data_IF_496629078191
#
_entry.id   IF_496629078191
#
_cell.length_a   1.000
_cell.length_b   1.000
_cell.length_c   1.000
_cell.angle_alpha   90.00
_cell.angle_beta   90.00
_cell.angle_gamma   90.00
#
_symmetry.space_group_name_H-M   'P 1'
#
loop_
_entity.id
_entity.type
_entity.pdbx_description
1 polymer ?
#
# COMPACT_ATOMS: atom_id res chain seq x y z
N UNK A 1 22.95 -4.27 0.91
CA UNK A 1 20.92 -3.91 1.13
C UNK A 1 21.25 -4.10 2.41
N UNK A 2 21.84 -4.74 3.48
CA UNK A 2 21.80 -4.62 4.61
C UNK A 2 22.27 -3.40 5.62
N UNK A 3 23.29 -2.82 4.87
CA UNK A 3 23.37 -1.08 5.74
C UNK A 3 22.03 -0.27 5.21
N UNK A 4 21.65 -0.23 4.03
CA UNK A 4 20.32 0.49 3.55
C UNK A 4 18.92 0.09 4.62
N UNK A 5 19.06 -1.30 4.70
CA UNK A 5 17.86 -1.68 5.06
C UNK A 5 18.09 -1.09 6.84
N UNK A 6 19.39 -1.60 7.57
CA UNK A 6 19.19 -0.83 8.85
C UNK A 6 19.39 0.71 9.14
N UNK A 7 19.55 1.70 7.88
CA UNK A 7 19.52 3.02 8.11
C UNK A 7 17.41 3.20 8.06
N UNK A 8 17.13 2.63 7.41
CA UNK A 8 15.80 2.09 6.76
C UNK A 8 14.82 1.88 8.10
N UNK A 9 15.47 0.99 9.10
CA UNK A 9 14.56 -0.02 10.22
C UNK A 9 14.71 1.91 11.42
N UNK A 10 15.93 2.31 11.43
CA UNK A 10 15.94 3.50 12.34
C UNK A 10 14.99 4.30 12.03
N UNK A 11 14.62 5.05 11.01
CA UNK A 11 13.57 5.78 10.89
C UNK A 11 11.88 5.34 10.99
N UNK A 12 11.84 3.80 10.52
CA UNK A 12 10.72 3.44 10.65
C UNK A 12 10.39 3.33 12.23
N UNK A 13 11.37 2.58 13.07
CA UNK A 13 11.26 2.70 14.40
C UNK A 13 10.66 3.89 15.21
N UNK A 14 11.22 4.95 14.45
CA UNK A 14 10.93 6.06 14.87
C UNK A 14 9.99 6.80 14.85
N UNK A 15 8.94 6.49 13.75
CA UNK A 15 7.48 7.22 13.54
C UNK A 15 6.91 5.86 14.01
N UNK A 16 5.52 7.02 14.56
CA UNK A 16 4.34 6.36 15.10
C UNK A 16 3.47 4.96 14.58
N UNK A 17 2.92 4.12 14.90
CA UNK A 17 1.91 3.67 14.42
C UNK A 17 1.32 3.75 13.15
N UNK A 18 0.32 5.33 13.29
CA UNK A 18 -0.24 5.88 12.23
C UNK A 18 0.72 7.03 11.97
N UNK A 19 0.97 7.14 10.68
CA UNK A 19 1.68 8.16 10.06
C UNK A 19 0.95 9.51 9.78
N UNK A 20 1.33 10.56 9.27
CA UNK A 20 0.71 11.54 8.61
C UNK A 20 1.64 12.52 7.77
N UNK A 21 0.61 12.50 6.50
CA UNK A 21 0.92 13.00 5.54
C UNK A 21 0.61 14.23 5.23
N UNK A 22 1.31 15.14 4.35
CA UNK A 22 1.14 16.76 4.23
C UNK A 22 0.45 16.47 2.74
N UNK A 23 -0.43 17.58 2.26
CA UNK A 23 -0.86 17.42 1.08
C UNK A 23 -0.13 18.44 0.20
N UNK A 24 0.19 18.10 -0.88
CA UNK A 24 -0.34 17.34 -1.92
C UNK A 24 0.18 16.00 -1.65
N UNK A 25 0.02 14.95 -1.94
CA UNK A 25 0.06 13.53 -1.14
C UNK A 25 -0.22 12.45 -2.80
N UNK A 26 0.87 11.72 -2.88
CA UNK A 26 0.51 10.31 -3.88
C UNK A 26 0.04 9.34 -3.05
N UNK A 27 -0.82 8.12 -3.59
CA UNK A 27 -0.99 7.23 -2.61
C UNK A 27 -0.60 6.03 -3.64
N UNK A 28 0.18 4.90 -3.47
CA UNK A 28 0.45 4.13 -4.14
C UNK A 28 -0.20 2.71 -3.29
N UNK A 29 -0.70 1.95 -4.15
CA UNK A 29 -1.06 0.77 -3.61
C UNK A 29 -0.12 -0.82 -4.03
N UNK A 30 -0.43 -1.86 -3.96
CA UNK A 30 0.16 -2.82 -3.89
C UNK A 30 1.27 -3.14 -5.13
N UNK A 31 2.50 -3.50 -4.97
CA UNK A 31 3.38 -3.23 -5.89
C UNK A 31 4.01 -4.54 -6.29
N UNK A 32 4.20 -5.89 -5.17
CA UNK A 32 4.53 -6.46 -5.43
C UNK A 32 5.69 -7.30 -6.55
N UNK A 33 6.94 -6.62 -6.61
CA UNK A 33 7.71 -6.97 -7.06
C UNK A 33 7.94 -6.26 -8.58
N UNK A 34 7.12 -5.43 -9.03
CA UNK A 34 6.79 -5.00 -10.35
C UNK A 34 7.56 -3.87 -10.33
N UNK A 35 8.57 -3.71 -10.36
CA UNK A 35 9.96 -2.62 -10.49
C UNK A 35 9.54 -1.53 -11.79
N UNK A 36 9.13 -2.11 -12.91
CA UNK A 36 8.62 -1.37 -14.21
C UNK A 36 7.59 -0.63 -13.99
N UNK A 37 6.66 -1.55 -13.22
CA UNK A 37 5.56 -0.27 -13.10
C UNK A 37 5.44 1.09 -12.22
N UNK A 38 6.19 0.76 -11.04
CA UNK A 38 6.39 1.57 -10.20
C UNK A 38 7.25 2.49 -10.87
N UNK A 39 8.40 2.10 -11.93
CA UNK A 39 9.08 3.39 -12.43
C UNK A 39 8.27 4.29 -13.60
N UNK A 40 7.79 3.25 -14.33
CA UNK A 40 6.56 3.91 -15.21
C UNK A 40 5.65 5.49 -14.27
N UNK A 41 5.12 4.67 -13.27
CA UNK A 41 4.05 5.08 -12.49
C UNK A 41 4.98 6.33 -11.96
N UNK A 42 6.09 6.86 -11.66
CA UNK A 42 7.05 7.91 -11.16
C UNK A 42 7.34 8.71 -12.27
N UNK A 43 7.48 8.30 -13.96
CA UNK A 43 7.57 9.07 -14.73
C UNK A 43 6.94 9.48 -15.10
N UNK A 44 5.79 8.73 -15.20
CA UNK A 44 4.36 9.62 -15.54
C UNK A 44 3.53 10.69 -14.85
N UNK A 45 3.77 10.50 -13.70
CA UNK A 45 2.80 11.22 -12.49
C UNK A 45 3.96 12.25 -11.13
N UNK A 46 5.16 12.05 -11.64
CA UNK A 46 6.66 12.92 -11.40
C UNK A 46 6.89 11.76 -10.48
N UNK A 47 8.36 11.97 -9.92
CA UNK A 47 9.45 11.29 -9.48
C UNK A 47 9.58 11.83 -8.30
N UNK A 48 10.15 10.47 -6.94
CA UNK A 48 10.33 11.45 -5.52
C UNK A 48 11.64 11.69 -5.93
N UNK A 49 12.02 13.10 -6.05
CA UNK A 49 13.30 13.91 -6.62
C UNK A 49 13.32 15.52 -6.37
N UNK A 50 14.77 15.76 -6.05
CA UNK A 50 15.06 17.01 -5.76
C UNK A 50 15.80 17.41 -6.94
N UNK A 51 15.71 16.55 -8.23
CA UNK A 51 16.08 17.00 -9.56
C UNK A 51 14.94 17.15 -10.33
N UNK A 52 15.37 18.32 -11.04
CA UNK A 52 14.53 18.82 -12.22
C UNK A 52 13.58 17.74 -12.26
N UNK A 53 12.27 18.02 -13.12
CA UNK A 53 11.17 16.85 -13.63
C UNK A 53 10.97 16.02 -11.73
N UNK A 54 11.14 15.83 -10.78
CA UNK A 54 11.16 15.71 -9.77
C UNK A 54 10.17 16.49 -9.04
N UNK A 55 9.51 16.13 -7.53
CA UNK A 55 8.52 16.63 -7.10
C UNK A 55 8.28 16.66 -5.51
N UNK A 56 9.48 15.74 -5.34
CA UNK A 56 9.26 15.44 -3.90
C UNK A 56 9.82 16.44 -2.34
N UNK A 57 9.86 17.76 -2.93
CA UNK A 57 10.18 18.81 -2.06
C UNK A 57 8.43 19.27 -1.59
N UNK A 58 7.60 19.17 -2.84
CA UNK A 58 6.35 19.72 -2.28
C UNK A 58 5.32 18.15 -2.09
N UNK A 59 5.82 17.25 -2.57
CA UNK A 59 4.44 16.33 -2.63
C UNK A 59 5.36 15.47 -1.72
N UNK A 60 4.02 14.17 -0.96
CA UNK A 60 4.51 13.41 -0.27
C UNK A 60 3.92 12.17 -0.92
N UNK A 61 4.48 11.11 -0.36
CA UNK A 61 4.40 9.74 -1.17
C UNK A 61 4.23 8.89 -0.17
N UNK A 62 2.73 7.95 -0.08
CA UNK A 62 2.08 6.70 0.33
C UNK A 62 2.49 5.58 0.13
N UNK A 63 2.92 4.30 0.11
CA UNK A 63 3.32 3.33 -0.40
C UNK A 63 2.52 2.43 0.98
N UNK A 64 1.27 1.91 0.76
CA UNK A 64 0.00 1.09 0.94
C UNK A 64 0.53 0.05 0.92
N UNK A 65 1.68 -0.99 1.23
CA UNK A 65 2.32 -1.82 1.83
C UNK A 65 2.18 -2.95 0.24
N UNK A 66 1.98 -4.38 0.22
CA UNK A 66 3.12 -5.53 -0.29
C UNK A 66 4.03 -4.84 -1.60
N UNK A 67 5.09 -4.71 -0.73
CA UNK A 67 6.00 -4.49 -2.02
C UNK A 67 7.06 -5.77 -2.50
N UNK A 68 7.04 -6.55 -1.59
CA UNK A 68 7.14 -8.32 -1.90
C UNK A 68 6.87 -9.11 -2.68
N UNK A 69 6.81 -10.90 -2.96
CA UNK A 69 6.45 -11.73 -3.46
C UNK A 69 5.75 -11.52 -4.87
N UNK A 70 5.65 -12.86 -5.46
CA UNK A 70 5.22 -12.79 -6.75
C UNK A 70 5.62 -12.18 -8.10
N UNK A 71 6.20 -11.00 -7.79
CA UNK A 71 6.57 -10.21 -8.85
C UNK A 71 8.46 -10.65 -9.10
N UNK A 72 8.85 -10.52 -10.05
CA UNK A 72 10.27 -10.75 -10.99
C UNK A 72 11.74 -9.54 -9.76
N UNK A 73 10.91 -8.54 -9.85
CA UNK A 73 12.28 -7.42 -9.21
C UNK A 73 11.97 -6.90 -7.78
N UNK A 74 11.78 -8.02 -6.59
CA UNK A 74 11.41 -7.77 -5.16
C UNK A 74 12.55 -7.28 -4.69
N UNK A 75 13.68 -7.69 -4.51
CA UNK A 75 14.67 -6.98 -4.22
C UNK A 75 14.90 -5.24 -4.33
N UNK A 76 14.76 -5.11 -6.01
CA UNK A 76 15.18 -3.88 -6.14
C UNK A 76 13.85 -2.89 -5.76
N UNK A 77 12.78 -3.57 -5.75
CA UNK A 77 11.70 -2.81 -5.51
C UNK A 77 12.02 -2.16 -3.68
N UNK A 78 12.37 -3.23 -3.32
CA UNK A 78 12.73 -2.80 -1.63
C UNK A 78 14.09 -1.77 -1.46
N UNK A 79 14.86 -2.15 -2.15
CA UNK A 79 16.12 -1.54 -2.19
C UNK A 79 15.96 0.07 -2.97
N UNK A 80 14.86 0.29 -3.43
CA UNK A 80 14.37 1.40 -4.27
C UNK A 80 13.39 2.24 -2.91
N UNK A 81 12.62 1.42 -2.62
CA UNK A 81 11.57 1.90 -1.69
C UNK A 81 12.54 2.74 -0.30
N UNK A 82 13.54 1.90 0.03
CA UNK A 82 14.27 1.88 1.48
C UNK A 82 15.06 2.98 1.05
N UNK A 83 15.73 3.17 0.04
CA UNK A 83 16.67 4.70 -0.44
C UNK A 83 15.84 5.93 -0.54
N UNK A 84 14.77 5.74 -0.95
CA UNK A 84 13.90 7.21 -1.27
C UNK A 84 13.15 6.98 0.31
N UNK A 85 13.42 6.57 1.05
CA UNK A 85 12.82 6.22 2.88
C UNK A 85 13.90 6.95 3.32
N UNK A 86 15.13 6.45 3.15
CA UNK A 86 16.27 7.13 4.08
C UNK A 86 16.32 8.67 3.48
N UNK A 87 16.70 8.60 1.75
CA UNK A 87 16.65 10.14 1.20
C UNK A 87 15.58 10.83 2.05
N UNK A 88 14.57 10.29 2.04
CA UNK A 88 13.48 11.77 2.36
C UNK A 88 12.21 11.04 3.11
N UNK A 89 13.07 11.42 4.74
CA UNK A 89 12.10 10.69 5.79
C UNK A 89 11.09 11.10 6.35
N UNK A 90 10.86 12.37 5.81
CA UNK A 90 9.70 13.15 6.19
C UNK A 90 8.82 13.03 5.00
N UNK A 91 8.85 13.00 3.69
CA UNK A 91 7.82 12.59 2.30
C UNK A 91 7.71 11.46 2.18
N UNK A 92 8.39 10.42 1.94
CA UNK A 92 8.02 9.29 1.68
C UNK A 92 7.78 8.01 3.21
N UNK A 93 6.51 7.70 2.69
CA UNK A 93 5.92 7.17 4.20
C UNK A 93 5.25 5.31 3.31
N UNK A 94 6.37 4.29 4.15
CA UNK A 94 5.50 3.49 4.02
C UNK A 94 5.25 2.63 4.82
N UNK A 95 4.04 2.11 4.19
CA UNK A 95 2.78 1.46 5.90
C UNK A 95 3.00 -0.16 5.10
N UNK A 96 2.90 -0.86 5.91
CA UNK A 96 2.89 -2.43 6.33
C UNK A 96 1.59 -2.76 5.74
N UNK A 97 2.13 -3.68 4.69
CA UNK A 97 1.26 -4.96 4.28
C UNK A 97 1.00 -6.24 4.89
N UNK A 98 -0.01 -7.11 4.57
CA UNK A 98 -0.18 -8.46 4.70
C UNK A 98 1.14 -9.24 4.09
N UNK A 99 1.73 -9.27 2.92
CA UNK A 99 3.39 -9.82 2.95
C UNK A 99 4.19 -9.52 3.19
N UNK A 100 4.11 -8.33 4.15
CA UNK A 100 5.46 -8.14 5.19
C UNK A 100 5.79 -8.32 5.57
N UNK A 101 5.06 -9.80 6.42
CA UNK A 101 5.16 -10.90 7.39
C UNK A 101 5.41 -12.02 6.95
N UNK A 102 6.62 -12.61 7.62
CA UNK A 102 7.63 -13.60 7.21
C UNK A 102 6.79 -15.05 7.03
N UNK A 103 5.62 -15.04 7.42
CA UNK A 103 4.54 -16.58 7.10
C UNK A 103 3.68 -16.19 6.24
N UNK A 104 3.22 -15.32 5.61
CA UNK A 104 2.91 -14.69 4.51
C UNK A 104 3.75 -15.03 3.19
N UNK A 105 4.79 -14.22 3.90
CA UNK A 105 5.71 -13.94 2.03
C UNK A 105 6.07 -15.77 1.93
N UNK A 106 6.90 -16.73 3.18
CA UNK A 106 7.45 -18.00 2.99
C UNK A 106 6.22 -18.62 2.29
N UNK A 107 5.25 -18.80 2.52
CA UNK A 107 3.79 -19.27 2.03
C UNK A 107 3.81 -19.05 0.32
N UNK A 108 4.73 -17.97 -0.04
CA UNK A 108 4.65 -17.66 -1.33
C UNK A 108 5.69 -18.88 -2.38
N UNK A 109 6.25 -19.55 -1.35
CA UNK A 109 7.41 -20.49 -2.19
C UNK A 109 8.33 -19.99 -3.16
N UNK A 110 7.95 -20.31 -3.80
CA UNK A 110 9.14 -20.09 -5.45
C UNK A 110 9.02 -18.25 -5.71
N UNK A 111 7.65 -17.71 -5.24
CA UNK A 111 7.16 -16.65 -5.77
C UNK A 111 7.69 -15.69 -4.37
N UNK A 112 8.22 -16.44 -3.37
CA UNK A 112 8.46 -15.81 -2.51
C UNK A 112 9.36 -14.41 -2.07
N UNK A 113 9.76 -13.96 -1.41
CA UNK A 113 10.93 -12.89 -1.01
C UNK A 113 12.40 -13.73 -0.65
N UNK A 114 11.97 -14.69 0.24
CA UNK A 114 12.92 -15.71 0.51
C UNK A 114 13.53 -16.31 -0.81
N UNK A 115 12.93 -16.92 -1.53
CA UNK A 115 13.18 -17.36 -3.43
C UNK A 115 13.93 -16.07 -4.00
N UNK A 116 13.49 -15.05 -3.77
CA UNK A 116 14.40 -13.83 -4.84
C UNK A 116 15.44 -13.04 -3.95
N UNK A 117 15.43 -12.88 -2.50
CA UNK A 117 16.94 -12.71 -2.29
C UNK A 117 17.69 -13.94 -2.50
N UNK A 118 17.42 -15.06 -2.40
CA UNK A 118 18.62 -16.42 -2.50
C UNK A 118 18.51 -16.23 -3.97
N UNK A 119 17.96 -15.92 -4.83
CA UNK A 119 18.14 -15.64 -6.28
C UNK A 119 19.40 -14.65 -6.65
N UNK A 120 18.97 -13.20 -5.98
CA UNK A 120 20.00 -12.27 -6.10
C UNK A 120 21.21 -12.06 -5.29
N UNK A 121 20.98 -12.64 -3.92
CA UNK A 121 22.24 -12.60 -2.96
C UNK A 121 22.85 -14.15 -2.72
N UNK A 122 23.24 -14.54 -3.25
CA UNK A 122 23.45 -16.14 -3.21
C UNK A 122 24.49 -16.57 -1.81
N UNK A 123 25.69 -15.50 -1.59
CA UNK A 123 26.33 -15.41 -0.86
C UNK A 123 25.61 -14.46 0.79
N UNK A 124 24.67 -13.86 0.54
CA UNK A 124 24.30 -13.21 1.12
C UNK A 124 22.76 -13.74 1.95
N UNK A 125 22.62 -14.64 3.11
CA UNK A 125 21.39 -14.67 3.04
C UNK A 125 20.60 -13.84 4.31
N UNK A 126 21.40 -13.08 4.98
CA UNK A 126 20.84 -11.97 6.03
C UNK A 126 20.32 -10.91 5.28
N UNK A 127 20.31 -10.69 4.03
CA UNK A 127 19.41 -9.44 3.51
C UNK A 127 17.91 -9.68 3.94
N UNK A 128 17.64 -11.08 4.02
CA UNK A 128 15.90 -11.80 4.07
C UNK A 128 16.15 -11.31 5.09
N UNK A 129 16.30 -11.38 6.15
CA UNK A 129 16.24 -11.11 7.91
C UNK A 129 16.26 -9.64 8.01
N UNK A 130 17.74 -8.93 7.16
CA UNK A 130 17.54 -7.35 7.49
C UNK A 130 16.75 -6.87 6.80
N UNK A 131 15.75 -7.55 5.70
CA UNK A 131 14.30 -6.36 5.31
C UNK A 131 13.43 -6.49 6.42
N UNK A 132 13.04 -7.82 6.97
CA UNK A 132 12.17 -8.06 7.66
C UNK A 132 11.94 -7.01 8.70
N UNK A 133 13.45 -6.96 9.47
CA UNK A 133 13.91 -6.42 10.47
C UNK A 133 13.24 -4.73 10.61
N UNK A 134 13.04 -4.09 9.03
CA UNK A 134 12.06 -3.41 8.97
C UNK A 134 11.00 -2.84 8.52
N UNK A 135 10.54 -4.37 8.43
CA UNK A 135 9.05 -4.65 7.99
C UNK A 135 8.43 -4.40 9.40
N UNK A 136 9.10 -5.33 10.40
CA UNK A 136 8.21 -5.31 11.54
C UNK A 136 7.91 -3.80 12.06
N UNK A 137 8.82 -2.55 11.86
CA UNK A 137 8.78 -1.28 12.47
C UNK A 137 7.96 -0.17 11.52
N UNK A 138 7.30 -0.97 10.19
CA UNK A 138 6.39 -0.84 9.61
C UNK A 138 5.25 0.28 10.43
N UNK A 139 4.76 1.34 9.38
CA UNK A 139 3.48 1.92 10.53
C UNK A 139 2.54 1.25 9.40
N UNK A 140 1.09 0.97 10.28
CA UNK A 140 0.21 -0.07 9.88
C UNK A 140 -0.57 0.88 9.04
N UNK A 141 -0.73 2.36 9.07
CA UNK A 141 -1.87 3.20 8.45
C UNK A 141 -0.74 4.58 8.23
N UNK A 142 -1.82 5.55 7.56
CA UNK A 142 -1.59 6.48 6.93
C UNK A 142 -2.82 7.95 6.93
N UNK A 143 -2.96 8.85 7.97
CA UNK A 143 -3.45 9.85 7.79
C UNK A 143 -3.09 11.03 6.71
N UNK A 144 -3.36 11.04 5.92
CA UNK A 144 -3.23 12.18 4.33
C UNK A 144 -4.29 13.16 4.63
N UNK A 145 -3.46 14.02 5.28
CA UNK A 145 -4.29 15.99 5.10
C UNK A 145 -5.63 15.76 6.20
N UNK A 146 -5.46 14.99 7.49
CA UNK A 146 -6.00 14.50 8.54
C UNK A 146 -7.47 14.37 8.58
N UNK A 147 -7.68 13.61 7.17
CA UNK A 147 -9.09 13.16 6.64
C UNK A 147 -9.19 12.29 5.64
N UNK A 148 -7.98 11.78 5.33
CA UNK A 148 -7.79 10.64 4.66
C UNK A 148 -7.38 9.54 5.42
N UNK A 149 -7.87 8.45 5.85
CA UNK A 149 -7.19 6.88 5.92
C UNK A 149 -6.60 6.44 5.02
N UNK A 150 -5.43 5.66 4.97
CA UNK A 150 -4.59 5.19 4.32
C UNK A 150 -4.64 3.48 5.00
N UNK A 151 -4.72 2.38 4.82
CA UNK A 151 -4.69 1.24 5.32
C UNK A 151 -4.60 0.05 4.45
N UNK A 152 -3.87 -1.04 4.96
CA UNK A 152 -3.63 -1.98 3.73
C UNK A 152 -4.83 -2.65 3.26
N UNK A 153 -5.52 -3.42 4.26
CA UNK A 153 -6.61 -4.36 3.99
C UNK A 153 -8.15 -4.14 4.25
N UNK A 154 -8.26 -2.91 5.34
CA UNK A 154 -9.87 -2.27 5.73
C UNK A 154 -9.72 -1.55 7.00
N UNK A 155 -11.33 -1.81 7.30
CA UNK A 155 -11.70 -1.32 8.37
C UNK A 155 -11.74 -3.03 9.46
N UNK A 156 -12.05 -3.53 8.43
CA UNK A 156 -12.09 -4.55 9.56
C UNK A 156 -13.58 -4.55 10.10
N UNK A 157 -14.27 -4.79 11.35
CA UNK A 157 -15.62 -5.01 12.14
C UNK A 157 -15.66 -3.51 12.56
N UNK A 158 -14.54 -2.49 12.30
CA UNK A 158 -15.20 -1.38 12.81
C UNK A 158 -14.69 -1.27 13.92
N UNK A 159 -14.42 -2.24 14.95
CA UNK A 159 -14.13 -2.23 16.39
C UNK A 159 -12.71 -1.16 16.56
N UNK A 160 -11.76 -0.94 16.10
CA UNK A 160 -10.77 -0.31 16.28
C UNK A 160 -10.89 1.50 15.69
N UNK A 161 -9.86 2.10 16.22
CA UNK A 161 -10.02 3.71 16.32
C UNK A 161 -8.52 4.30 15.74
N UNK A 162 -8.45 5.36 15.41
CA UNK A 162 -7.34 5.55 14.96
C UNK A 162 -6.11 5.81 16.11
N UNK A 163 -6.21 6.15 17.53
CA UNK A 163 -5.88 6.27 18.73
C UNK A 163 -5.30 4.29 18.90
N UNK A 164 -6.09 3.56 18.98
CA UNK A 164 -5.49 2.04 18.34
C UNK A 164 -4.18 1.70 17.87
N UNK A 165 -4.38 2.87 16.63
CA UNK A 165 -2.78 2.70 15.71
C UNK A 165 -1.77 3.61 16.10
N UNK A 166 -1.87 4.43 16.75
CA UNK A 166 -0.98 5.50 17.32
C UNK A 166 0.12 4.31 18.89
N UNK A 167 -1.24 3.23 19.50
CA UNK A 167 -0.43 2.97 21.04
C UNK A 167 -0.20 1.52 20.54
N UNK A 168 -0.17 1.01 19.28
CA UNK A 168 0.66 -0.37 18.36
C UNK A 168 1.62 -0.66 18.87
N UNK A 169 2.14 -1.69 19.40
CA UNK A 169 3.54 -1.95 20.06
C UNK A 169 4.63 -2.80 18.88
N UNK A 170 5.60 -1.88 18.69
CA UNK A 170 6.25 -2.19 17.42
C UNK A 170 8.20 -2.49 18.10
N UNK A 171 8.59 -3.78 17.45
CA UNK A 171 8.55 -4.27 16.11
C UNK A 171 7.23 -5.23 16.06
N UNK A 172 6.50 -5.57 15.27
CA UNK A 172 5.60 -6.47 15.23
C UNK A 172 5.94 -7.67 14.16
N UNK A 173 6.63 -8.55 14.70
CA UNK A 173 7.38 -9.84 14.44
C UNK A 173 6.06 -10.73 13.28
N UNK A 174 4.92 -10.99 14.34
CA UNK A 174 3.90 -11.94 13.58
C UNK A 174 2.35 -11.63 14.10
N UNK A 175 1.38 -11.79 13.75
CA UNK A 175 -0.06 -12.10 13.87
C UNK A 175 -0.44 -12.87 15.04
N UNK A 176 0.48 -13.63 15.42
CA UNK A 176 -0.25 -14.75 16.31
C UNK A 176 0.28 -13.52 17.73
N UNK A 177 -1.30 -13.59 18.28
CA UNK A 177 -1.30 -13.55 19.83
C UNK A 177 -1.60 -11.84 19.95
N UNK A 178 -1.43 -10.88 19.07
CA UNK A 178 -1.98 -9.48 18.44
C UNK A 178 -3.97 -9.86 18.48
N UNK A 179 -4.35 -8.41 18.90
CA UNK A 179 -5.48 -8.06 18.83
C UNK A 179 -6.54 -8.46 17.12
N UNK A 180 -7.55 -8.93 17.54
CA UNK A 180 -8.08 -9.15 15.77
C UNK A 180 -8.10 -8.08 15.04
N UNK A 181 -8.33 -6.46 15.50
CA UNK A 181 -8.42 -5.73 14.81
C UNK A 181 -6.91 -5.46 13.85
N UNK A 182 -5.64 -5.65 14.46
CA UNK A 182 -4.58 -5.73 13.72
C UNK A 182 -4.22 -7.01 12.63
N UNK A 183 -5.44 -7.81 12.74
CA UNK A 183 -5.06 -8.86 11.72
C UNK A 183 -6.43 -8.54 10.54
N UNK A 184 -7.61 -7.74 10.78
CA UNK A 184 -8.00 -7.33 10.19
C UNK A 184 -7.31 -5.98 9.29
N UNK A 185 -7.07 -4.84 9.93
CA UNK A 185 -6.17 -4.23 9.68
C UNK A 185 -5.33 -4.28 7.95
N UNK A 186 -5.04 -5.67 8.22
CA UNK A 186 -4.06 -5.61 7.52
C UNK A 186 -4.99 -7.05 6.21
N UNK A 187 -5.95 -7.14 6.26
CA UNK A 187 -6.73 -9.00 5.95
C UNK A 187 -8.00 -8.37 5.26
N UNK A 188 -8.75 -7.78 5.93
CA UNK A 188 -10.29 -7.56 5.50
C UNK A 188 -10.23 -6.95 4.46
N UNK A 189 -11.54 -7.83 3.74
CA UNK A 189 -11.90 -7.19 2.28
C UNK A 189 -13.70 -6.55 2.53
N UNK A 190 -13.84 -5.24 1.90
CA UNK A 190 -15.04 -4.41 1.67
C UNK A 190 -16.24 -5.93 1.04
N UNK A 191 -17.39 -6.13 1.48
CA UNK A 191 -18.65 -6.38 0.57
C UNK A 191 -18.14 -5.81 -1.09
N UNK A 192 -18.34 -6.47 -2.17
CA UNK A 192 -17.74 -5.85 -3.51
C UNK A 192 -18.71 -5.84 -4.36
N UNK A 193 -20.02 -6.78 -4.43
CA UNK A 193 -21.19 -7.15 -5.16
C UNK A 193 -21.95 -5.66 -5.85
N UNK A 194 -21.88 -4.86 -6.34
CA UNK A 194 -22.77 -3.88 -6.87
C UNK A 194 -24.61 -4.28 -6.35
N UNK A 195 -24.43 -6.00 -6.96
CA UNK A 195 -25.93 -6.23 -6.71
C UNK A 195 -26.36 -6.83 -5.32
N UNK A 196 -25.38 -7.14 -4.96
CA UNK A 196 -25.08 -7.73 -2.98
C UNK A 196 -24.80 -7.61 -2.33
N UNK A 197 -24.05 -5.92 -2.33
CA UNK A 197 -23.65 -5.14 -0.94
C UNK A 197 -24.06 -5.65 0.15
N UNK A 198 -23.82 -6.54 0.56
CA UNK A 198 -24.08 -7.22 2.48
C UNK A 198 -23.69 -6.06 3.21
N UNK A 199 -24.57 -5.56 4.12
CA UNK A 199 -24.50 -4.58 5.55
C UNK A 199 -23.97 -5.56 6.16
N UNK A 200 -23.24 -4.98 7.62
CA UNK A 200 -22.64 -5.91 8.41
C UNK A 200 -21.21 -6.48 8.54
N UNK A 201 -20.60 -7.19 9.20
CA UNK A 201 -19.82 -8.15 9.31
C UNK A 201 -19.87 -9.60 9.13
N UNK A 202 -19.22 -10.10 8.22
CA UNK A 202 -19.54 -11.51 7.49
C UNK A 202 -18.15 -11.98 7.61
N UNK A 203 -18.35 -13.22 8.20
CA UNK A 203 -16.97 -14.51 7.60
C UNK A 203 -15.92 -13.91 6.81
N UNK A 204 -15.05 -13.65 6.58
CA UNK A 204 -14.37 -14.09 5.13
C UNK A 204 -13.91 -15.31 4.70
N UNK A 205 -14.31 -15.68 3.36
CA UNK A 205 -13.80 -16.72 2.32
C UNK A 205 -12.42 -17.00 3.25
N UNK A 206 -11.28 -15.95 3.28
CA UNK A 206 -9.89 -16.28 3.75
C UNK A 206 -9.56 -17.17 5.04
N UNK A 207 -10.47 -16.96 6.06
CA UNK A 207 -10.78 -17.77 7.11
C UNK A 207 -10.06 -16.63 8.26
N UNK A 208 -9.69 -17.67 9.64
CA UNK A 208 -9.55 -17.23 10.97
C UNK A 208 -9.80 -15.66 11.27
N UNK A 209 -9.45 -15.08 11.86
CA UNK A 209 -10.36 -13.72 12.18
C UNK A 209 -10.69 -12.83 11.36
N UNK A 210 -10.35 -12.63 9.97
CA UNK A 210 -10.65 -12.02 8.89
C UNK A 210 -12.30 -12.03 8.75
N UNK A 211 -12.68 -10.91 8.42
CA UNK A 211 -13.86 -10.21 8.23
C UNK A 211 -14.30 -9.85 6.21
N UNK A 212 -15.45 -9.66 6.08
CA UNK A 212 -15.79 -8.75 5.38
C UNK A 212 -16.53 -8.23 5.56
N UNK A 213 -16.71 -6.70 5.34
CA UNK A 213 -17.18 -5.77 5.99
C UNK A 213 -18.06 -4.76 5.08
N UNK A 214 -19.41 -4.28 5.42
CA UNK A 214 -20.65 -3.88 4.38
C UNK A 214 -19.88 -2.35 4.58
N UNK A 215 -21.01 -1.39 3.88
CA UNK A 215 -20.60 0.25 3.56
C UNK A 215 -21.30 0.49 5.16
N UNK A 216 -22.26 0.26 5.62
CA UNK A 216 -22.11 0.57 6.86
C UNK A 216 -21.34 0.48 7.98
N UNK A 217 -20.34 -0.16 8.04
CA UNK A 217 -19.15 -0.25 8.77
C UNK A 217 -18.57 0.51 8.09
N UNK A 218 -18.06 0.36 6.75
CA UNK A 218 -17.63 1.57 6.62
C UNK A 218 -17.56 3.24 7.04
N UNK A 219 -19.01 3.30 6.72
CA UNK A 219 -19.80 5.00 7.19
C UNK A 219 -19.63 5.12 8.84
N UNK A 220 -19.93 4.34 9.50
CA UNK A 220 -19.84 3.79 10.91
C UNK A 220 -18.64 4.17 11.06
N UNK A 221 -17.19 3.54 11.17
CA UNK A 221 -16.09 3.47 11.19
C UNK A 221 -15.60 4.84 10.63
N UNK A 222 -16.03 5.70 9.72
CA UNK A 222 -15.65 6.85 9.17
C UNK A 222 -15.82 7.94 10.03
N UNK A 223 -17.08 8.16 10.62
CA UNK A 223 -18.07 9.04 11.66
C UNK A 223 -17.45 8.99 12.84
N UNK A 224 -17.02 7.57 13.19
CA UNK A 224 -16.37 7.66 14.66
C UNK A 224 -14.79 8.28 14.74
N UNK A 225 -14.22 7.86 13.50
CA UNK A 225 -12.82 8.66 13.31
C UNK A 225 -12.77 10.00 12.87
N UNK A 226 -13.69 10.56 12.69
CA UNK A 226 -13.65 11.93 11.75
C UNK A 226 -12.99 12.11 10.37
N UNK A 227 -12.98 10.54 9.64
CA UNK A 227 -12.53 9.91 8.19
C UNK A 227 -13.46 10.54 7.48
N UNK A 228 -12.96 10.91 5.75
CA UNK A 228 -13.64 11.67 5.12
C UNK A 228 -13.79 9.98 4.28
N UNK A 229 -12.69 9.46 3.95
CA UNK A 229 -12.55 8.20 3.60
C UNK A 229 -11.48 7.19 3.24
N UNK A 230 -11.64 6.12 3.24
CA UNK A 230 -10.49 5.18 3.52
C UNK A 230 -9.76 4.54 1.90
N UNK A 231 -8.69 5.06 2.13
CA UNK A 231 -7.55 4.20 1.07
C UNK A 231 -7.67 2.40 1.38
N UNK A 232 -7.53 1.87 0.77
CA UNK A 232 -7.08 0.52 0.78
C UNK A 232 -6.52 -0.25 -0.02
N UNK A 233 -5.90 -1.52 -0.24
CA UNK A 233 -5.38 -2.27 -1.40
C UNK A 233 -5.87 -3.59 -0.94
N UNK A 234 -4.83 -4.15 -0.84
CA UNK A 234 -4.74 -5.92 -0.74
C UNK A 234 -5.74 -6.73 -1.96
N UNK A 235 -6.38 -6.31 -2.94
CA UNK A 235 -7.24 -6.75 -3.61
C UNK A 235 -6.64 -6.01 -4.74
N UNK A 236 -6.97 -6.67 -6.24
CA UNK A 236 -6.67 -6.79 -7.76
C UNK A 236 -7.84 -6.19 -7.72
N UNK A 237 -7.97 -4.82 -8.28
CA UNK A 237 -9.32 -4.07 -9.07
C UNK A 237 -8.82 -3.84 -10.63
N UNK A 238 -9.70 -4.02 -11.42
CA UNK A 238 -9.37 -4.39 -13.03
C UNK A 238 -9.26 -2.86 -13.47
N UNK A 239 -9.16 -1.64 -13.29
CA UNK A 239 -8.72 -0.17 -13.70
C UNK A 239 -8.04 0.11 -12.76
N UNK A 240 -7.40 -0.61 -11.89
CA UNK A 240 -6.22 -0.40 -11.04
C UNK A 240 -6.84 0.43 -9.60
N UNK A 241 -8.19 1.05 -9.90
CA UNK A 241 -8.76 1.67 -8.31
C UNK A 241 -10.32 0.86 -8.32
N UNK A 242 -11.02 1.30 -7.18
CA UNK A 242 -12.84 1.35 -7.16
C UNK A 242 -13.29 2.01 -6.26
N UNK A 243 -13.86 3.31 -6.57
CA UNK A 243 -14.94 3.54 -5.11
C UNK A 243 -16.09 2.75 -4.83
N UNK A 244 -16.13 2.37 -4.14
CA UNK A 244 -17.28 1.92 -3.19
C UNK A 244 -17.70 2.31 -1.67
N UNK A 245 -18.40 1.44 -1.42
CA UNK A 245 -19.34 1.97 -0.24
C UNK A 245 -19.42 3.46 -0.16
N UNK A 246 -20.38 3.93 -1.22
CA UNK A 246 -21.07 5.09 -1.28
C UNK A 246 -20.31 6.01 -1.37
N UNK A 247 -18.13 5.90 -1.78
CA UNK A 247 -17.36 6.92 -2.31
C UNK A 247 -16.51 6.79 -1.18
N UNK A 248 -16.95 6.34 -0.06
CA UNK A 248 -16.42 6.68 1.65
C UNK A 248 -15.16 5.11 1.27
N UNK A 249 -14.99 4.19 0.46
CA UNK A 249 -14.35 3.31 0.80
C UNK A 249 -13.84 3.83 -1.22
N UNK A 250 -12.06 3.16 -0.68
CA UNK A 250 -11.59 2.92 -2.68
C UNK A 250 -10.64 2.43 -2.21
N UNK A 251 -10.79 1.30 -2.72
CA UNK A 251 -9.23 0.54 -3.61
C UNK A 251 -8.38 0.45 -4.36
N UNK A 252 -7.24 0.60 -4.11
CA UNK A 252 -6.18 0.54 -5.16
C UNK A 252 -4.89 -0.25 -5.32
N UNK A 253 -4.44 -0.56 -6.76
CA UNK A 253 -3.94 -1.31 -6.84
C UNK A 253 -2.88 -0.78 -7.80
N UNK A 254 -1.25 -0.64 -7.56
CA UNK A 254 -0.24 -0.26 -8.48
C UNK A 254 0.67 -1.14 -9.31
N UNK A 255 0.36 -2.14 -9.76
CA UNK A 255 1.15 -3.56 -10.45
C UNK A 255 -0.24 -3.62 -11.55
N UNK A 256 0.03 -3.87 -12.95
CA UNK A 256 -0.64 -4.13 -14.02
C UNK A 256 -0.13 -5.65 -14.36
N UNK A 257 -1.22 -5.95 -15.10
CA UNK A 257 -1.18 -7.20 -15.90
C UNK A 257 -0.96 -8.43 -14.47
N UNK A 258 -1.47 -8.50 -13.51
CA UNK A 258 -1.11 -8.95 -12.12
C UNK A 258 -0.83 -10.59 -12.27
N UNK A 259 -1.68 -11.06 -12.83
CA UNK A 259 -2.19 -12.66 -12.91
C UNK A 259 -1.40 -13.14 -14.39
N UNK A 260 -1.15 -12.33 -15.04
CA UNK A 260 -0.85 -12.73 -16.57
C UNK A 260 -2.03 -13.25 -17.78
N UNK A 261 -3.17 -13.42 -16.53
CA UNK A 261 -3.71 -13.93 -17.74
C UNK A 261 -5.18 -12.69 -17.84
N UNK A 262 -5.55 -12.05 -16.92
CA UNK A 262 -6.63 -11.01 -17.05
C UNK A 262 -5.37 -9.83 -17.11
N UNK A 263 -5.96 -8.37 -17.82
CA UNK A 263 -4.97 -7.18 -17.69
C UNK A 263 -6.06 -6.29 -17.11
N UNK A 264 -4.95 -6.12 -16.24
CA UNK A 264 -5.49 -4.93 -14.78
C UNK A 264 -4.71 -4.07 -15.51
N UNK A 265 -5.34 -2.75 -15.37
CA UNK A 265 -4.55 -1.37 -15.34
C UNK A 265 -3.71 -0.84 -13.87
N UNK A 266 -2.84 -0.47 -13.23
CA UNK A 266 -2.42 0.51 -12.08
C UNK A 266 -3.04 1.71 -11.97
N UNK A 267 -3.06 2.30 -10.90
CA UNK A 267 -3.44 3.63 -10.61
C UNK A 267 -2.51 3.74 -9.04
N UNK A 268 -2.51 5.34 -8.94
CA UNK A 268 -2.36 5.89 -7.88
C UNK A 268 -3.35 7.34 -7.96
N UNK A 269 -3.40 7.16 -6.18
CA UNK A 269 -4.28 8.55 -6.20
C UNK A 269 -3.31 9.81 -6.14
N UNK A 270 -3.54 10.65 -6.36
CA UNK A 270 -3.60 12.40 -6.19
C UNK A 270 -4.35 12.97 -5.20
N UNK A 271 -3.67 13.44 -4.29
CA UNK A 271 -4.71 13.91 -3.01
C UNK A 271 -4.22 15.20 -2.86
N UNK A 272 -4.74 16.37 -3.11
CA UNK A 272 -5.01 17.64 -2.89
C UNK A 272 -5.52 18.58 -2.71
N UNK A 273 -5.57 20.07 -2.38
CA UNK A 273 -6.36 20.55 -2.11
C UNK A 273 -6.91 21.86 -3.43
N UNK A 274 -8.58 21.46 -3.61
CA UNK A 274 -8.74 22.32 -4.46
C UNK A 274 -8.54 23.89 -4.23
N UNK A 275 -9.11 24.83 -5.37
CA UNK A 275 -8.36 26.09 -5.21
C UNK A 275 -9.45 27.23 -4.46
N UNK A 276 -10.66 26.11 -3.77
CA UNK A 276 -11.37 26.07 -2.35
C UNK A 276 -11.08 25.79 -1.34
N UNK A 277 -10.15 25.11 -1.39
CA UNK A 277 -8.93 24.39 0.30
C UNK A 277 -9.93 22.89 0.39
N UNK A 278 -10.93 22.84 -0.59
CA UNK A 278 -11.49 21.58 -0.23
C UNK A 278 -10.22 20.19 -0.70
N UNK A 279 -10.41 19.03 -0.60
CA UNK A 279 -9.72 17.86 -0.24
C UNK A 279 -10.59 16.90 -1.30
N UNK A 280 -9.51 16.74 -2.49
CA UNK A 280 -9.92 15.73 -3.88
C UNK A 280 -9.21 14.90 -4.13
N UNK A 281 -9.81 13.64 -4.17
CA UNK A 281 -9.04 12.83 -4.78
C UNK A 281 -9.19 12.65 -5.92
N UNK A 282 -7.71 12.44 -6.96
CA UNK A 282 -7.64 11.89 -8.14
C UNK A 282 -6.82 11.06 -8.94
N UNK A 283 -7.97 9.84 -9.37
CA UNK A 283 -7.03 8.93 -9.52
C UNK A 283 -6.29 9.06 -10.67
N UNK A 284 -5.20 8.77 -11.05
CA UNK A 284 -4.16 8.38 -12.14
C UNK A 284 -3.92 7.19 -12.71
N UNK A 285 -4.22 6.84 -13.67
CA UNK A 285 -4.13 5.58 -14.33
C UNK A 285 -3.23 5.14 -15.17
N UNK A 286 -2.31 4.08 -14.92
CA UNK A 286 -1.88 3.51 -16.12
C UNK A 286 -2.04 2.08 -16.71
N UNK A 287 -2.97 2.29 -18.28
CA UNK A 287 -3.22 1.42 -19.11
C UNK A 287 -2.47 0.13 -18.99
N UNK A 288 -3.20 -1.09 -19.10
CA UNK A 288 -2.88 -2.42 -19.03
C UNK A 288 -1.93 -2.55 -20.29
N UNK A 289 -0.45 -3.58 -19.91
CA UNK A 289 0.22 -3.68 -21.46
C UNK A 289 -0.23 -4.09 -22.43
N UNK A 290 -0.06 -4.09 -23.42
CA UNK A 290 -0.48 -4.24 -24.86
C UNK A 290 -0.19 -6.02 -24.73
N UNK A 291 -0.80 -6.61 -25.88
CA UNK A 291 -0.60 -8.11 -26.00
C UNK A 291 0.91 -8.28 -26.42
N UNK A 292 1.84 -7.91 -26.84
CA UNK A 292 2.98 -7.80 -27.00
C UNK A 292 3.80 -7.06 -25.87
N UNK A 293 3.23 -6.94 -24.74
CA UNK A 293 3.88 -6.37 -23.54
C UNK A 293 4.30 -4.72 -23.75
N UNK A 294 4.38 -4.00 -24.81
CA UNK A 294 4.55 -2.67 -24.77
C UNK A 294 3.45 -2.19 -24.09
N UNK A 295 4.09 -0.95 -23.69
CA UNK A 295 3.87 -0.01 -22.93
C UNK A 295 3.00 0.58 -24.20
N UNK A 296 1.76 1.00 -23.89
CA UNK A 296 1.14 2.29 -25.06
C UNK A 296 2.01 3.40 -24.90
N UNK A 297 1.65 4.31 -26.41
CA UNK A 297 2.44 5.24 -26.49
C UNK A 297 2.03 6.52 -25.23
N UNK A 298 2.57 7.09 -24.50
CA UNK A 298 1.73 8.03 -23.54
C UNK A 298 0.99 9.01 -23.82
N UNK A 299 0.13 8.88 -22.98
CA UNK A 299 -0.60 10.47 -23.38
C UNK A 299 -0.07 11.91 -23.28
N UNK A 300 0.96 11.85 -23.01
CA UNK A 300 2.44 12.68 -23.20
C UNK A 300 2.23 13.66 -24.83
N UNK A 301 1.52 12.93 -25.50
CA UNK A 301 1.99 13.28 -26.82
C UNK A 301 0.32 13.97 -27.67
N UNK A 302 -0.30 14.40 -27.09
CA UNK A 302 -1.60 14.59 -27.08
C UNK A 302 -1.80 15.95 -26.51
N UNK A 303 -1.45 16.99 -26.43
CA UNK A 303 -1.58 18.21 -25.88
C UNK A 303 -1.54 19.33 -27.33
#
# INVERSE_FOLDING_TARGET
MVRLASAAKKIAAGQPGLVRARLPTKIFGDVHGQLRDLLVLFGSFGFPSHKRGGDVELCSYVFNGDYIDRGTHQCEVVALLFALKVLYPTRIYLLRGNHEFKATSENMKQDSFLAAVARTFPDHPEVYDACFDVFAFLPLAGLVGDRILVVHGGVGDGSWSLEDLNDIRRPLASLGGEEAWVTQALWSDPSDSDADMRRGVHNSPRGGKIVTFGPDVTEKFCDDNAVDVVVRSHQYVRHGYKYMHGGRLVTLFSARNYFGKERNDSAILLVARDGYGQIRIRPKRLPALGADGADYPSLASQT
#
